data_IF_832488002935
#
_entry.id   IF_832488002935
#
_cell.length_a   1.000
_cell.length_b   1.000
_cell.length_c   1.000
_cell.angle_alpha   90.00
_cell.angle_beta   90.00
_cell.angle_gamma   90.00
#
_symmetry.space_group_name_H-M   'P 1'
#
loop_
_entity.id
_entity.type
_entity.pdbx_description
1 polymer ?
#
# COMPACT_ATOMS: atom_id res chain seq x y z
N UNK A 1 -2.45 -61.70 -9.58
CA UNK A 1 -2.67 -60.66 -8.80
C UNK A 1 -1.11 -60.36 -8.34
N UNK A 2 -0.22 -60.95 -7.77
CA UNK A 2 0.96 -60.76 -6.96
C UNK A 2 1.91 -59.97 -7.49
N UNK A 3 1.43 -59.90 -8.84
CA UNK A 3 2.58 -58.52 -10.09
C UNK A 3 1.89 -56.99 -10.33
N UNK A 4 0.89 -56.59 -9.66
CA UNK A 4 0.32 -55.49 -9.57
C UNK A 4 0.33 -54.71 -8.53
N UNK A 5 0.74 -55.06 -7.57
CA UNK A 5 0.96 -54.41 -5.93
C UNK A 5 2.52 -53.88 -6.42
N UNK A 6 3.56 -54.27 -7.12
CA UNK A 6 4.90 -53.68 -7.59
C UNK A 6 4.91 -52.62 -8.08
N UNK A 7 3.84 -52.84 -9.10
CA UNK A 7 3.71 -51.04 -9.94
C UNK A 7 3.04 -50.16 -9.36
N UNK A 8 2.78 -50.25 -7.97
CA UNK A 8 1.65 -49.00 -7.28
C UNK A 8 3.01 -49.08 -5.99
N UNK A 9 4.20 -49.48 -6.14
CA UNK A 9 4.88 -49.37 -5.10
C UNK A 9 6.05 -48.52 -5.92
N UNK A 10 6.36 -48.29 -7.16
CA UNK A 10 7.25 -47.39 -7.87
C UNK A 10 6.38 -46.14 -8.31
N UNK A 11 5.12 -45.93 -7.81
CA UNK A 11 4.48 -44.51 -7.33
C UNK A 11 4.62 -43.66 -6.39
N UNK A 12 6.28 -43.70 -5.71
CA UNK A 12 6.48 -43.01 -4.32
C UNK A 12 6.41 -41.65 -4.98
N UNK A 13 5.61 -40.67 -5.45
CA UNK A 13 5.45 -39.47 -5.96
C UNK A 13 6.89 -38.96 -5.21
N UNK A 14 7.88 -37.99 -5.26
CA UNK A 14 8.81 -37.52 -4.54
C UNK A 14 7.62 -36.13 -4.33
N UNK A 15 6.99 -36.01 -3.44
CA UNK A 15 6.23 -34.88 -3.16
C UNK A 15 7.37 -34.09 -2.50
N UNK A 16 7.74 -33.04 -3.43
CA UNK A 16 8.65 -31.92 -2.74
C UNK A 16 8.00 -31.02 -2.15
N UNK A 17 8.31 -31.36 -0.73
CA UNK A 17 7.57 -30.39 0.77
C UNK A 17 7.57 -28.89 -0.24
N UNK A 18 7.25 -28.18 0.12
CA UNK A 18 7.15 -26.66 -0.04
C UNK A 18 8.39 -25.94 0.73
N UNK A 19 9.56 -25.43 0.44
CA UNK A 19 10.50 -24.94 1.28
C UNK A 19 10.34 -23.92 2.11
N UNK A 20 9.19 -22.98 1.32
CA UNK A 20 9.16 -21.73 1.50
C UNK A 20 7.15 -21.24 1.45
N UNK A 21 6.86 -20.06 1.57
CA UNK A 21 5.50 -19.55 1.23
C UNK A 21 6.13 -17.86 1.85
N UNK A 22 5.04 -17.22 0.62
CA UNK A 22 5.02 -15.60 0.81
C UNK A 22 3.13 -15.33 1.12
N UNK A 23 2.80 -14.50 2.44
CA UNK A 23 1.66 -14.27 2.52
C UNK A 23 0.88 -13.35 1.75
N UNK A 24 1.74 -12.58 1.35
CA UNK A 24 0.69 -12.68 -0.14
C UNK A 24 2.34 -11.62 -1.10
N UNK A 25 1.45 -11.86 -2.41
CA UNK A 25 1.94 -10.84 -3.48
C UNK A 25 2.16 -9.83 -4.14
N UNK A 26 0.65 -9.10 -3.93
CA UNK A 26 0.16 -8.34 -3.95
C UNK A 26 -0.18 -6.91 -3.13
N UNK A 27 0.60 -6.11 -2.72
CA UNK A 27 0.23 -5.34 -1.94
C UNK A 27 -0.17 -4.20 -2.36
N UNK A 28 -1.28 -3.01 -1.67
CA UNK A 28 -1.65 -1.61 -2.13
C UNK A 28 -1.57 -0.90 -0.62
N UNK A 29 -0.37 0.11 -0.89
CA UNK A 29 -0.62 1.44 0.15
C UNK A 29 -1.24 2.26 -0.27
N UNK A 30 -1.36 3.57 0.16
CA UNK A 30 -1.91 5.24 0.23
C UNK A 30 -1.51 6.07 1.21
N UNK A 31 -1.64 7.16 0.86
CA UNK A 31 -1.28 8.17 1.27
C UNK A 31 -1.73 9.65 1.26
N UNK A 32 -1.98 10.45 1.72
CA UNK A 32 -2.85 11.53 2.26
C UNK A 32 -1.62 12.71 2.21
N UNK A 33 -0.27 12.55 1.88
CA UNK A 33 0.83 13.85 2.40
C UNK A 33 2.02 12.95 1.28
N UNK A 34 2.25 14.11 0.61
CA UNK A 34 2.97 14.26 -0.20
C UNK A 34 4.86 14.09 0.04
N UNK A 35 4.92 14.67 1.43
CA UNK A 35 5.89 14.59 2.39
C UNK A 35 6.39 13.16 2.81
N UNK A 36 5.36 12.30 2.90
CA UNK A 36 5.86 11.35 4.09
C UNK A 36 5.46 10.25 3.01
N UNK A 37 6.53 9.37 3.63
CA UNK A 37 6.67 7.82 3.08
C UNK A 37 5.37 7.14 3.92
N UNK A 38 5.05 6.23 2.24
CA UNK A 38 4.10 5.22 2.41
C UNK A 38 4.84 3.91 2.36
N UNK A 39 4.12 3.05 3.56
CA UNK A 39 4.81 1.62 3.43
C UNK A 39 4.00 0.50 3.56
N UNK A 40 4.05 -0.67 2.91
CA UNK A 40 3.17 -1.85 3.36
C UNK A 40 4.13 -2.96 3.88
N UNK A 41 4.34 -3.74 4.38
CA UNK A 41 4.68 -5.33 4.77
C UNK A 41 3.56 -6.84 3.82
N UNK A 42 4.51 -7.50 3.84
CA UNK A 42 3.88 -9.29 3.85
C UNK A 42 5.58 -9.59 4.57
N UNK A 43 5.17 -11.03 4.70
CA UNK A 43 6.26 -12.19 5.37
C UNK A 43 6.58 -12.98 4.06
N UNK A 44 8.25 -13.11 4.38
CA UNK A 44 8.70 -14.84 3.97
C UNK A 44 9.01 -15.49 4.93
N UNK A 45 8.43 -16.61 4.88
CA UNK A 45 7.81 -17.60 5.70
C UNK A 45 8.92 -19.35 5.11
N UNK A 46 10.01 -19.33 5.48
CA UNK A 46 10.98 -20.70 5.74
C UNK A 46 10.66 -21.49 6.28
N UNK A 47 10.18 -22.46 5.37
CA UNK A 47 10.20 -23.88 6.62
C UNK A 47 11.11 -24.65 6.37
N UNK A 48 12.54 -24.48 5.17
CA UNK A 48 13.53 -25.19 5.35
C UNK A 48 14.45 -24.14 5.46
N UNK A 49 15.88 -24.37 5.20
CA UNK A 49 16.66 -23.83 5.13
C UNK A 49 16.53 -22.77 3.43
N UNK A 50 16.67 -22.13 3.45
CA UNK A 50 16.84 -21.31 2.25
C UNK A 50 17.65 -20.18 1.74
N UNK A 51 18.27 -20.43 0.92
CA UNK A 51 19.36 -19.45 0.41
C UNK A 51 18.07 -18.42 -0.80
N UNK A 52 18.89 -17.27 -0.30
CA UNK A 52 17.53 -16.26 -1.32
C UNK A 52 18.43 -15.30 -1.98
N UNK A 53 17.86 -15.41 -2.96
CA UNK A 53 18.58 -13.94 -3.55
C UNK A 53 17.24 -13.03 -4.62
N UNK A 54 17.21 -12.02 -4.35
CA UNK A 54 16.08 -10.65 -4.40
C UNK A 54 17.02 -9.99 -5.88
N UNK A 55 15.98 -9.28 -6.09
CA UNK A 55 16.02 -8.41 -7.16
C UNK A 55 14.78 -7.29 -7.67
N UNK A 56 14.41 -6.11 -8.04
CA UNK A 56 13.40 -5.47 -8.68
C UNK A 56 14.03 -5.41 -10.25
N UNK A 57 12.86 -6.27 -10.62
CA UNK A 57 12.29 -6.53 -12.12
C UNK A 57 11.37 -5.48 -12.52
N UNK A 58 10.79 -4.69 -11.56
CA UNK A 58 10.39 -3.27 -12.33
C UNK A 58 9.65 -2.15 -11.59
N UNK A 59 10.46 -1.21 -11.95
CA UNK A 59 10.22 0.16 -11.08
C UNK A 59 9.42 1.11 -12.48
N UNK A 60 8.37 1.44 -11.49
CA UNK A 60 7.39 2.55 -12.57
C UNK A 60 6.73 3.53 -11.45
N UNK A 61 7.75 4.57 -11.23
CA UNK A 61 7.35 5.39 -10.05
C UNK A 61 7.14 6.20 -10.77
N UNK A 62 6.72 7.91 -10.01
CA UNK A 62 6.81 9.31 -10.22
C UNK A 62 8.23 9.23 -10.39
N UNK A 63 8.52 10.61 -11.05
CA UNK A 63 9.97 10.97 -11.23
C UNK A 63 10.60 11.50 -10.44
N UNK A 64 9.86 12.02 -8.87
CA UNK A 64 10.44 12.50 -7.55
C UNK A 64 10.18 11.08 -6.45
N UNK A 65 9.71 10.37 -7.12
CA UNK A 65 9.27 9.26 -6.18
C UNK A 65 10.94 8.61 -5.88
N UNK A 66 11.10 7.70 -4.66
CA UNK A 66 12.07 6.86 -4.46
C UNK A 66 11.00 5.65 -3.92
N UNK A 67 12.34 4.73 -3.11
CA UNK A 67 11.71 3.46 -2.91
C UNK A 67 13.13 3.06 -2.14
N UNK A 68 12.59 2.14 -0.96
CA UNK A 68 13.98 1.05 -0.14
C UNK A 68 13.19 0.13 0.31
N UNK A 69 13.79 -1.12 0.60
CA UNK A 69 13.24 -2.20 1.54
C UNK A 69 13.89 -2.72 2.81
N UNK A 70 13.06 -3.37 3.35
CA UNK A 70 13.58 -4.58 4.63
C UNK A 70 13.14 -5.97 4.29
N UNK A 71 14.26 -7.02 3.93
CA UNK A 71 14.31 -7.98 3.47
C UNK A 71 15.37 -8.90 3.82
N UNK A 72 15.66 -9.16 5.17
CA UNK A 72 15.25 -9.02 5.85
C UNK A 72 16.29 -7.37 6.33
N UNK A 73 17.07 -7.06 6.56
CA UNK A 73 17.37 -6.19 6.71
C UNK A 73 17.09 -4.99 6.03
N UNK A 74 17.04 -4.08 6.42
CA UNK A 74 16.69 -2.51 5.69
C UNK A 74 17.98 -1.80 4.98
N UNK A 75 17.49 -2.08 3.47
CA UNK A 75 18.48 -1.46 2.64
C UNK A 75 18.30 -0.32 2.32
N UNK A 76 18.98 0.85 2.16
CA UNK A 76 18.98 2.28 1.54
C UNK A 76 18.30 2.42 -0.18
N UNK A 77 17.90 3.45 -0.26
CA UNK A 77 17.35 4.19 -1.63
C UNK A 77 18.49 3.75 -2.50
N UNK A 78 18.27 2.79 -3.81
CA UNK A 78 18.73 2.64 -5.07
C UNK A 78 19.54 1.43 -4.97
N UNK A 79 19.52 0.69 -3.69
CA UNK A 79 19.71 -1.17 -4.02
C UNK A 79 18.96 -1.61 -4.09
N UNK A 80 18.85 -2.63 -5.30
CA UNK A 80 17.98 -3.04 -6.16
C UNK A 80 18.40 -4.83 -5.95
N UNK A 81 19.13 -5.23 -5.44
CA UNK A 81 19.09 -6.29 -5.44
C UNK A 81 20.39 -6.89 -3.80
N UNK A 82 19.85 -7.92 -3.33
CA UNK A 82 20.74 -8.70 -2.23
C UNK A 82 20.28 -10.47 -1.89
N UNK A 83 21.47 -10.71 -1.20
CA UNK A 83 21.37 -12.20 -1.21
C UNK A 83 21.29 -12.71 0.16
N UNK A 84 20.83 -13.67 0.59
CA UNK A 84 20.53 -14.04 2.31
C UNK A 84 20.53 -15.30 2.72
N UNK A 85 20.61 -15.84 3.53
CA UNK A 85 20.45 -17.38 4.10
C UNK A 85 19.29 -17.15 5.07
N UNK A 86 18.12 -17.94 4.69
CA UNK A 86 16.99 -18.07 6.34
C UNK A 86 16.86 -19.41 6.52
N UNK A 87 16.81 -19.56 8.14
CA UNK A 87 16.67 -20.61 8.52
C UNK A 87 15.13 -21.45 9.11
N UNK A 88 14.66 -22.45 9.35
CA UNK A 88 14.13 -23.19 9.00
C UNK A 88 13.05 -22.53 10.13
N UNK A 89 11.96 -22.47 9.90
CA UNK A 89 10.69 -21.90 10.38
C UNK A 89 10.90 -20.21 11.25
N UNK A 90 11.70 -19.78 10.48
CA UNK A 90 11.94 -18.13 10.51
C UNK A 90 11.08 -17.62 9.87
N UNK A 91 10.22 -16.26 10.17
CA UNK A 91 9.23 -15.65 9.48
C UNK A 91 9.99 -14.00 9.24
N UNK A 92 10.33 -13.57 8.12
CA UNK A 92 11.38 -12.88 7.89
C UNK A 92 10.23 -11.66 7.01
N UNK A 93 10.88 -10.67 7.66
CA UNK A 93 10.22 -9.18 7.39
C UNK A 93 10.51 -8.99 5.51
N UNK A 94 9.28 -8.66 4.89
CA UNK A 94 9.28 -7.94 3.75
C UNK A 94 8.60 -6.87 3.45
N UNK A 95 9.05 -6.27 3.51
CA UNK A 95 8.74 -4.51 3.52
C UNK A 95 8.88 -3.42 2.08
N UNK A 96 8.11 -2.89 1.90
CA UNK A 96 8.31 -1.71 0.68
C UNK A 96 7.89 -0.15 1.45
N UNK A 97 9.03 0.53 1.54
CA UNK A 97 8.81 2.15 1.16
C UNK A 97 9.09 2.89 0.19
N UNK A 98 7.91 3.82 0.16
CA UNK A 98 7.80 4.67 -1.12
C UNK A 98 8.23 5.95 -0.71
N UNK A 99 8.52 7.07 -1.01
CA UNK A 99 8.57 8.45 -0.86
C UNK A 99 8.73 8.68 -1.77
N UNK A 100 7.27 9.83 -2.03
CA UNK A 100 6.96 10.65 -2.44
C UNK A 100 7.51 11.96 -3.16
N UNK A 101 8.33 12.59 -2.10
CA UNK A 101 9.09 13.56 -1.88
C UNK A 101 8.52 14.92 -2.42
N UNK A 102 7.34 15.43 -2.41
CA UNK A 102 6.50 16.80 -2.73
C UNK A 102 5.48 16.19 -4.19
N UNK A 103 5.87 15.05 -4.72
CA UNK A 103 4.97 14.40 -5.49
C UNK A 103 3.61 13.41 -5.70
N UNK A 104 2.41 13.96 -6.02
CA UNK A 104 1.33 12.85 -6.21
C UNK A 104 1.49 12.10 -7.25
N UNK A 105 0.75 10.85 -7.43
CA UNK A 105 0.76 10.32 -8.05
C UNK A 105 0.56 9.00 -7.79
N UNK A 106 0.74 7.27 -8.77
CA UNK A 106 0.64 6.29 -8.31
C UNK A 106 2.19 5.60 -8.94
N UNK A 107 2.80 4.49 -8.03
CA UNK A 107 4.08 3.89 -8.58
C UNK A 107 3.77 2.53 -8.80
N UNK A 108 4.87 1.87 -9.16
CA UNK A 108 4.67 0.18 -8.79
C UNK A 108 5.92 -0.39 -9.01
N UNK A 109 6.45 -1.13 -7.62
CA UNK A 109 7.84 -1.76 -7.86
C UNK A 109 7.48 -3.30 -7.37
N UNK A 110 8.42 -4.08 -8.37
CA UNK A 110 8.05 -5.41 -8.15
C UNK A 110 9.51 -6.17 -7.84
N UNK A 111 9.47 -7.26 -7.05
CA UNK A 111 10.85 -8.09 -6.77
C UNK A 111 10.27 -9.27 -6.92
N UNK A 112 11.64 -10.04 -7.75
CA UNK A 112 11.63 -10.95 -8.16
C UNK A 112 12.53 -12.04 -6.67
N UNK A 113 12.12 -12.73 -6.49
CA UNK A 113 12.28 -13.29 -4.95
C UNK A 113 12.36 -14.66 -5.65
N UNK A 114 14.15 -15.58 -5.60
CA UNK A 114 14.52 -16.44 -5.49
C UNK A 114 15.07 -17.42 -4.92
N UNK A 115 14.25 -18.28 -4.85
CA UNK A 115 14.78 -20.01 -3.46
C UNK A 115 15.69 -20.63 -3.77
N UNK A 116 16.56 -20.84 -3.38
CA UNK A 116 17.61 -21.89 -3.63
C UNK A 116 17.64 -22.58 -5.19
N UNK A 117 17.73 -21.04 -6.01
CA UNK A 117 18.21 -20.92 -7.12
C UNK A 117 16.79 -22.02 -8.21
N UNK A 118 16.10 -22.18 -7.43
CA UNK A 118 14.71 -22.67 -8.16
C UNK A 118 13.30 -22.42 -8.39
N UNK A 119 13.71 -21.79 -6.99
CA UNK A 119 11.19 -21.59 -7.16
C UNK A 119 11.68 -19.85 -7.31
N UNK A 120 10.72 -19.37 -8.02
CA UNK A 120 10.60 -17.55 -8.62
C UNK A 120 9.33 -17.67 -8.15
N UNK A 121 9.54 -16.57 -6.97
CA UNK A 121 8.33 -15.61 -6.69
C UNK A 121 8.69 -14.02 -7.08
N UNK A 122 7.48 -13.73 -7.45
CA UNK A 122 7.67 -12.10 -7.46
C UNK A 122 6.05 -11.32 -6.43
N UNK A 123 6.52 -10.55 -6.23
CA UNK A 123 6.09 -9.72 -5.31
C UNK A 123 5.62 -8.21 -5.12
N UNK A 124 4.41 -7.73 -5.53
CA UNK A 124 4.16 -6.64 -6.00
C UNK A 124 3.39 -5.28 -5.25
N UNK A 125 4.15 -4.14 -5.29
CA UNK A 125 3.79 -3.09 -4.64
C UNK A 125 3.57 -2.14 -4.86
N UNK A 126 1.53 -1.49 -5.17
CA UNK A 126 1.57 -0.45 -5.72
C UNK A 126 1.30 0.39 -5.05
N UNK A 127 1.85 1.90 -4.45
CA UNK A 127 1.41 3.04 -3.91
C UNK A 127 0.58 3.98 -4.82
N UNK A 128 -0.31 4.49 -3.89
CA UNK A 128 -1.62 5.95 -4.47
C UNK A 128 -0.72 7.00 -3.38
N UNK A 129 -0.40 8.22 -3.91
CA UNK A 129 -0.36 9.31 -3.16
C UNK A 129 -1.00 10.41 -3.73
N UNK A 130 -2.01 10.77 -2.72
CA UNK A 130 -2.36 12.04 -3.45
C UNK A 130 -2.50 13.29 -2.34
N UNK A 131 -2.34 14.52 -2.41
CA UNK A 131 -2.57 15.26 -1.65
C UNK A 131 -3.88 16.11 -0.94
N UNK A 132 -4.74 15.86 0.05
CA UNK A 132 -5.78 16.24 0.16
C UNK A 132 -5.63 17.93 0.30
N UNK A 133 -6.12 18.55 -0.81
CA UNK A 133 -6.29 19.80 -1.50
C UNK A 133 -7.56 20.17 -0.05
N UNK A 134 -7.76 21.15 1.09
CA UNK A 134 -8.76 21.36 1.48
C UNK A 134 -8.97 22.83 0.59
N UNK A 135 -8.63 23.29 -0.15
CA UNK A 135 -8.62 24.49 -1.41
C UNK A 135 -10.15 24.45 -1.76
N UNK A 136 -10.50 23.24 -2.70
CA UNK A 136 -11.60 22.56 -3.39
C UNK A 136 -12.94 23.00 -3.01
N UNK A 137 -12.75 22.87 -1.69
CA UNK A 137 -14.38 23.71 -0.74
C UNK A 137 -14.45 24.73 -0.87
N UNK A 138 -13.29 25.80 -1.10
CA UNK A 138 -13.55 27.46 -1.17
C UNK A 138 -13.52 27.53 -2.47
N UNK A 139 -13.04 27.21 -3.42
CA UNK A 139 -13.07 27.52 -5.01
C UNK A 139 -14.62 26.65 -5.53
N UNK A 140 -15.71 26.03 -5.16
CA UNK A 140 -16.69 25.57 -5.89
C UNK A 140 -17.51 26.99 -6.32
N UNK A 141 -16.90 27.38 -7.29
CA UNK A 141 -17.81 28.27 -7.60
C UNK A 141 -18.92 29.06 -7.18
N UNK A 142 -19.13 30.24 -6.54
CA UNK A 142 -20.61 30.95 -6.75
C UNK A 142 -21.21 30.88 -7.29
N UNK A 143 -22.21 29.71 -7.55
CA UNK A 143 -23.20 29.62 -8.68
C UNK A 143 -24.10 30.25 -7.56
N UNK A 144 -24.92 31.44 -8.01
CA UNK A 144 -25.96 32.05 -7.26
C UNK A 144 -26.87 31.04 -5.92
N UNK A 145 -26.81 30.40 -5.41
CA UNK A 145 -27.52 29.72 -4.92
C UNK A 145 -27.75 30.48 -3.48
N UNK A 146 -28.90 31.40 -3.67
CA UNK A 146 -28.80 32.19 -2.31
C UNK A 146 -29.15 30.89 -1.06
N UNK A 147 -28.37 31.51 0.18
CA UNK A 147 -28.64 30.17 1.38
C UNK A 147 -29.87 30.64 2.03
N UNK A 148 -31.04 29.86 1.86
CA UNK A 148 -32.61 29.99 2.47
C UNK A 148 -32.17 30.87 4.07
N UNK A 149 -31.24 29.59 4.83
CA UNK A 149 -31.23 29.74 5.98
C UNK A 149 -29.96 29.40 6.85
N UNK A 150 -29.42 30.01 7.67
CA UNK A 150 -28.77 29.38 8.32
C UNK A 150 -28.69 29.33 9.69
N UNK A 151 -28.05 27.38 10.20
CA UNK A 151 -28.75 27.22 11.35
C UNK A 151 -27.15 26.58 12.18
N UNK A 152 -27.57 26.55 13.44
CA UNK A 152 -26.81 26.17 14.70
C UNK A 152 -26.55 24.25 14.51
N UNK A 153 -25.59 24.15 15.38
CA UNK A 153 -25.28 22.68 15.57
C UNK A 153 -26.72 21.78 15.93
N UNK A 154 -27.73 22.65 17.10
CA UNK A 154 -29.22 22.20 17.28
C UNK A 154 -29.53 22.48 16.13
N UNK A 155 -29.43 22.98 14.58
CA UNK A 155 -31.00 23.68 14.04
C UNK A 155 -31.60 24.53 14.17
N UNK A 156 -31.18 24.97 15.14
CA UNK A 156 -32.17 26.85 15.28
C UNK A 156 -31.22 27.61 14.34
N UNK A 157 -32.11 28.40 13.76
CA UNK A 157 -31.89 29.34 12.73
C UNK A 157 -31.24 30.75 13.59
N UNK A 158 -29.80 31.00 12.86
CA UNK A 158 -29.28 32.51 13.75
C UNK A 158 -28.51 32.72 12.39
N UNK A 159 -28.30 34.48 12.94
CA UNK A 159 -27.29 35.20 12.23
C UNK A 159 -25.78 34.78 12.04
N UNK A 160 -25.07 34.98 11.17
CA UNK A 160 -23.80 34.62 10.63
C UNK A 160 -23.38 35.16 12.08
N UNK A 161 -22.45 34.49 12.44
CA UNK A 161 -20.82 34.74 13.27
C UNK A 161 -19.48 33.88 13.16
N UNK A 162 -19.00 34.29 13.30
CA UNK A 162 -17.71 34.22 13.29
C UNK A 162 -16.89 33.31 14.37
N UNK A 163 -16.34 32.65 13.97
CA UNK A 163 -15.88 31.39 15.07
C UNK A 163 -17.00 30.51 15.45
N UNK A 164 -17.69 30.41 14.93
CA UNK A 164 -19.00 29.62 15.34
C UNK A 164 -19.03 28.29 13.96
N UNK A 165 -19.48 27.04 14.38
CA UNK A 165 -19.73 26.10 13.61
C UNK A 165 -21.48 26.54 13.22
N UNK A 166 -21.57 26.92 11.51
CA UNK A 166 -22.90 27.02 10.98
C UNK A 166 -22.94 26.11 9.67
N UNK A 167 -24.34 25.44 9.66
CA UNK A 167 -24.77 24.96 8.57
C UNK A 167 -25.35 25.78 7.27
N UNK A 168 -25.28 26.30 6.62
CA UNK A 168 -25.93 26.62 5.70
C UNK A 168 -26.99 25.87 4.28
N UNK A 169 -28.19 25.80 4.67
CA UNK A 169 -28.95 25.33 3.78
C UNK A 169 -29.94 25.77 2.64
N UNK A 170 -29.33 25.54 1.61
CA UNK A 170 -29.63 26.41 0.15
C UNK A 170 -31.32 25.58 -0.16
N UNK A 171 -31.95 26.55 -0.91
CA UNK A 171 -33.28 25.96 -1.54
C UNK A 171 -33.27 24.82 -2.76
N UNK A 172 -31.94 24.32 -2.60
CA UNK A 172 -32.14 22.75 -3.17
C UNK A 172 -31.83 21.97 -2.64
N UNK A 173 -32.23 22.26 -1.21
CA UNK A 173 -31.62 20.81 -0.12
C UNK A 173 -30.72 20.28 0.44
N UNK A 174 -29.16 21.11 -0.36
CA UNK A 174 -27.53 20.52 0.12
C UNK A 174 -28.28 21.71 1.09
N UNK A 175 -27.09 21.28 2.23
CA UNK A 175 -26.23 21.54 3.45
C UNK A 175 -24.69 22.03 3.56
N UNK A 176 -24.40 23.10 3.49
CA UNK A 176 -22.86 23.49 3.49
C UNK A 176 -22.71 23.85 5.24
N UNK A 177 -21.57 22.68 5.36
CA UNK A 177 -20.89 23.79 7.22
C UNK A 177 -20.15 24.54 7.07
N UNK A 178 -20.15 25.39 7.49
CA UNK A 178 -18.97 26.30 7.69
C UNK A 178 -18.58 26.95 8.67
N UNK A 179 -17.33 27.01 9.26
CA UNK A 179 -16.87 27.67 10.30
C UNK A 179 -15.86 29.05 9.56
N UNK A 180 -15.99 29.99 9.80
CA UNK A 180 -15.12 31.53 9.26
C UNK A 180 -14.33 32.25 10.93
N UNK A 181 -13.15 31.63 10.47
CA UNK A 181 -12.02 32.02 11.26
C UNK A 181 -11.37 33.60 11.32
N UNK A 182 -10.66 34.15 12.16
CA UNK A 182 -10.42 35.68 11.86
C UNK A 182 -9.15 35.14 11.43
#
# INVERSE_FOLDING_TARGET
>A
MKKLIYIFLLFSINSFGQTHSIDQHNLQMSGNNINNDISINTYYNSLDTCSISWSIIKDSLPSQWDFSFCFPDCYGVGIANAQDIFFPNQQNFLNCHMYPNGQEGQGIVQMEIITNNLYKDTVTWIGTVSSISFTDELNSSFSNNKSSKIVDIVGREVKFKKNKLLFYLHDNGTVKKRIVID
#
